data_IF_403062341519
#
_entry.id   IF_403062341519
#
_cell.length_a   1.000
_cell.length_b   1.000
_cell.length_c   1.000
_cell.angle_alpha   90.00
_cell.angle_beta   90.00
_cell.angle_gamma   90.00
#
_symmetry.space_group_name_H-M   'P 1'
#
loop_
_entity.id
_entity.type
_entity.pdbx_description
1 polymer ?
#
# COMPACT_ATOMS: atom_id res chain seq x y z
N UNK A 1 -43.98 -33.46 52.87
CA UNK A 1 -43.99 -32.07 52.05
C UNK A 1 -42.76 -31.31 52.78
N UNK A 2 -41.53 -31.32 52.06
CA UNK A 2 -41.16 -30.49 52.79
C UNK A 2 -41.33 -28.54 52.39
N UNK A 3 -41.97 -28.10 52.66
CA UNK A 3 -42.07 -26.33 52.34
C UNK A 3 -40.65 -25.95 52.88
N UNK A 4 -40.41 -25.20 51.64
CA UNK A 4 -39.04 -24.66 51.65
C UNK A 4 -39.71 -23.10 51.86
N UNK A 5 -38.99 -22.75 53.09
CA UNK A 5 -39.57 -21.18 53.77
C UNK A 5 -39.02 -20.39 52.35
N UNK A 6 -40.09 -19.50 52.30
CA UNK A 6 -40.08 -18.22 51.08
C UNK A 6 -39.19 -17.34 51.91
N UNK A 7 -37.91 -16.87 51.83
CA UNK A 7 -37.03 -15.70 52.28
C UNK A 7 -37.51 -14.34 51.49
N UNK A 8 -38.10 -13.48 52.15
CA UNK A 8 -38.43 -12.34 51.88
C UNK A 8 -37.26 -11.36 51.52
N UNK A 9 -37.02 -10.46 50.61
CA UNK A 9 -35.86 -9.43 50.89
C UNK A 9 -36.07 -8.36 51.05
N UNK A 10 -35.45 -7.72 52.02
CA UNK A 10 -35.75 -6.35 52.71
C UNK A 10 -35.62 -5.57 51.79
N UNK A 11 -36.24 -4.38 52.09
CA UNK A 11 -36.20 -3.24 51.39
C UNK A 11 -34.56 -2.33 51.09
N UNK A 12 -34.11 -2.21 52.25
CA UNK A 12 -32.44 -2.13 52.55
C UNK A 12 -31.78 -2.85 51.84
N UNK A 13 -32.17 -4.12 51.50
CA UNK A 13 -30.88 -4.90 50.74
C UNK A 13 -31.39 -5.26 49.47
N UNK A 14 -32.62 -4.80 49.19
CA UNK A 14 -32.76 -4.47 47.54
C UNK A 14 -32.16 -3.41 47.02
N UNK A 15 -31.96 -2.04 48.27
CA UNK A 15 -31.55 -1.02 47.63
C UNK A 15 -29.69 -1.22 47.27
N UNK A 16 -29.18 -1.76 48.85
CA UNK A 16 -27.60 -2.36 48.71
C UNK A 16 -27.47 -3.18 47.13
N UNK A 17 -28.36 -4.33 47.06
CA UNK A 17 -28.02 -5.16 45.71
C UNK A 17 -28.16 -3.76 44.63
N UNK A 18 -29.12 -2.78 44.54
CA UNK A 18 -29.16 -2.31 43.67
C UNK A 18 -27.90 -0.95 43.41
N UNK A 19 -27.61 -0.38 44.22
CA UNK A 19 -26.22 0.47 44.50
C UNK A 19 -25.02 -0.38 44.08
N UNK A 20 -25.06 -1.81 44.88
CA UNK A 20 -23.72 -2.45 44.36
C UNK A 20 -23.99 -2.36 42.36
N UNK A 21 -24.81 -2.95 42.01
CA UNK A 21 -25.69 -3.11 40.56
C UNK A 21 -24.99 -1.87 39.49
N UNK A 22 -25.26 -0.53 39.94
CA UNK A 22 -25.02 0.42 39.52
C UNK A 22 -23.42 0.88 39.84
N UNK A 23 -23.03 0.02 40.19
CA UNK A 23 -21.13 0.19 40.47
C UNK A 23 -20.49 -0.81 39.68
N UNK A 24 -21.16 -1.88 38.97
CA UNK A 24 -20.98 -3.12 38.63
C UNK A 24 -20.79 -2.63 37.00
N UNK A 25 -22.15 -1.88 36.77
CA UNK A 25 -22.51 -1.58 35.43
C UNK A 25 -21.36 -0.56 35.04
N UNK A 26 -21.01 0.75 36.15
CA UNK A 26 -20.04 1.52 35.76
C UNK A 26 -18.79 0.72 35.48
N UNK A 27 -18.47 -0.01 36.42
CA UNK A 27 -16.76 -0.53 35.84
C UNK A 27 -17.10 -1.13 34.69
N UNK A 28 -17.83 -2.00 34.18
CA UNK A 28 -17.98 -2.57 33.21
C UNK A 28 -18.15 -1.88 31.99
N UNK A 29 -18.94 -0.90 31.61
CA UNK A 29 -19.17 0.32 30.95
C UNK A 29 -17.77 0.76 30.38
N UNK A 30 -17.03 0.96 31.50
CA UNK A 30 -15.68 1.76 31.13
C UNK A 30 -14.88 0.98 30.99
N UNK A 31 -14.84 -0.51 31.02
CA UNK A 31 -13.90 -1.24 30.67
C UNK A 31 -14.24 -1.70 29.36
N UNK A 32 -15.41 -1.54 29.14
CA UNK A 32 -15.89 -2.01 27.51
C UNK A 32 -15.28 -0.88 26.57
N UNK A 33 -15.61 0.56 27.21
CA UNK A 33 -15.66 1.38 25.97
C UNK A 33 -13.84 1.48 26.30
N UNK A 34 -12.96 1.24 27.08
CA UNK A 34 -11.56 1.05 26.67
C UNK A 34 -11.17 -0.06 25.48
N UNK A 35 -11.88 -1.19 25.68
CA UNK A 35 -11.93 -2.61 24.90
C UNK A 35 -11.92 -1.85 23.65
N UNK A 36 -13.07 -1.37 23.30
CA UNK A 36 -13.82 -0.77 22.04
C UNK A 36 -12.94 0.18 21.61
N UNK A 37 -12.29 1.05 22.00
CA UNK A 37 -10.80 2.44 21.60
C UNK A 37 -9.80 1.46 20.88
N UNK A 38 -9.78 0.35 21.96
CA UNK A 38 -8.29 -0.77 21.68
C UNK A 38 -8.56 -1.00 20.21
N UNK A 39 -9.95 -1.82 20.51
CA UNK A 39 -9.82 -2.64 19.01
C UNK A 39 -10.05 -1.82 17.83
N UNK A 40 -10.42 -0.57 18.31
CA UNK A 40 -10.33 0.23 16.99
C UNK A 40 -9.19 0.45 16.73
N UNK A 41 -8.03 0.94 17.35
CA UNK A 41 -6.75 1.27 17.12
C UNK A 41 -6.27 0.25 16.24
N UNK A 42 -6.31 -1.03 16.47
CA UNK A 42 -5.68 -2.41 15.96
C UNK A 42 -6.53 -2.91 14.95
N UNK A 43 -7.69 -2.02 14.71
CA UNK A 43 -8.09 -2.32 13.28
C UNK A 43 -7.51 -1.01 12.42
N UNK A 44 -7.49 0.07 13.05
CA UNK A 44 -6.53 1.12 12.22
C UNK A 44 -5.38 0.71 12.06
N UNK A 45 -4.22 0.16 12.49
CA UNK A 45 -3.68 -0.12 12.51
C UNK A 45 -2.92 -1.67 11.18
N UNK A 46 -3.76 -2.50 11.72
CA UNK A 46 -3.60 -3.76 10.30
C UNK A 46 -4.34 -3.38 9.24
N UNK A 47 -5.33 -1.91 9.57
CA UNK A 47 -5.69 -1.88 7.71
C UNK A 47 -4.38 -1.16 6.80
N UNK A 48 -4.01 -0.31 7.69
CA UNK A 48 -2.53 0.28 7.20
C UNK A 48 -1.55 -0.59 6.80
N UNK A 49 -1.13 -1.43 7.84
CA UNK A 49 0.07 -2.76 7.38
C UNK A 49 -0.82 -3.36 5.84
N UNK A 50 -1.67 -3.57 6.07
CA UNK A 50 -2.32 -4.40 4.93
C UNK A 50 -2.60 -3.57 3.26
N UNK A 51 -2.84 -2.26 3.45
CA UNK A 51 -2.65 -1.23 2.26
C UNK A 51 -1.02 -1.42 1.59
N UNK A 52 0.15 -1.27 2.85
CA UNK A 52 1.27 -0.79 2.49
C UNK A 52 1.71 -1.39 2.18
N UNK A 53 1.36 -3.29 2.59
CA UNK A 53 2.06 -4.50 2.05
C UNK A 53 1.07 -4.76 0.76
N UNK A 54 0.02 -4.12 0.26
CA UNK A 54 -0.63 -4.65 -0.78
C UNK A 54 0.25 -3.26 -1.92
N UNK A 55 0.43 -2.88 -1.25
CA UNK A 55 1.42 -1.40 -2.02
C UNK A 55 2.40 -2.18 -2.56
N UNK A 56 3.27 -2.26 -1.67
CA UNK A 56 4.61 -3.23 -2.04
C UNK A 56 4.73 -4.30 -3.15
N UNK A 57 3.58 -5.22 -2.75
CA UNK A 57 3.58 -5.87 -3.43
C UNK A 57 3.16 -5.71 -4.72
N UNK A 58 2.28 -4.71 -5.14
CA UNK A 58 1.93 -4.56 -6.39
C UNK A 58 2.60 -3.63 -7.42
N UNK A 59 3.69 -2.66 -6.68
CA UNK A 59 5.36 -2.33 -7.39
C UNK A 59 5.79 -3.44 -7.43
N UNK A 60 6.14 -4.52 -6.56
CA UNK A 60 7.09 -5.66 -6.99
C UNK A 60 6.57 -6.47 -8.41
N UNK A 61 5.19 -6.75 -8.23
CA UNK A 61 4.85 -7.42 -9.46
C UNK A 61 4.91 -6.79 -10.68
N UNK A 62 4.27 -5.77 -10.66
CA UNK A 62 4.97 -4.59 -12.33
C UNK A 62 6.13 -4.53 -12.61
N UNK A 63 6.58 -4.16 -11.91
CA UNK A 63 8.55 -3.89 -12.13
C UNK A 63 8.92 -5.53 -12.46
N UNK A 64 8.71 -6.84 -11.92
CA UNK A 64 9.27 -8.05 -12.41
C UNK A 64 8.79 -7.99 -13.71
N UNK A 65 7.89 -7.29 -14.49
CA UNK A 65 7.01 -7.67 -15.96
C UNK A 65 8.13 -6.47 -16.47
N UNK A 66 8.91 -5.65 -16.01
CA UNK A 66 9.81 -4.86 -16.75
C UNK A 66 10.85 -5.52 -17.84
N UNK A 67 10.71 -4.88 -18.87
CA UNK A 67 11.52 -5.28 -20.31
C UNK A 67 11.10 -6.42 -20.82
N UNK A 68 9.71 -6.88 -20.34
CA UNK A 68 8.94 -8.31 -21.51
C UNK A 68 8.72 -7.24 -22.53
N UNK A 69 9.83 -8.34 -23.45
CA UNK A 69 8.87 -8.19 -24.62
C UNK A 69 8.09 -9.46 -25.06
N UNK A 70 7.67 -9.49 -26.49
CA UNK A 70 7.24 -10.69 -27.17
C UNK A 70 7.28 -10.79 -27.92
N UNK A 71 7.56 -12.10 -28.24
CA UNK A 71 8.29 -12.95 -29.50
C UNK A 71 7.99 -12.48 -30.47
N UNK A 72 9.05 -12.05 -31.63
CA UNK A 72 8.74 -10.90 -32.51
C UNK A 72 8.43 -10.09 -33.10
N UNK A 73 8.06 -9.11 -31.65
CA UNK A 73 7.48 -8.05 -32.20
C UNK A 73 8.81 -6.78 -31.88
N UNK A 74 9.43 -7.02 -30.86
CA UNK A 74 11.07 -6.08 -30.91
C UNK A 74 11.98 -7.31 -30.52
N UNK A 75 13.05 -7.13 -31.04
CA UNK A 75 14.78 -7.78 -30.39
C UNK A 75 15.08 -7.21 -29.27
N UNK A 76 15.10 -7.81 -28.20
CA UNK A 76 15.57 -7.01 -26.99
C UNK A 76 14.86 -6.37 -26.20
N UNK A 77 15.24 -6.54 -24.88
CA UNK A 77 14.08 -5.75 -23.75
C UNK A 77 13.79 -4.38 -24.33
N UNK A 78 11.68 -4.43 -23.69
CA UNK A 78 11.18 -2.92 -23.68
C UNK A 78 11.85 -1.90 -23.23
N UNK A 79 11.95 -1.03 -23.63
CA UNK A 79 12.29 0.14 -22.74
C UNK A 79 11.97 1.31 -23.37
N UNK A 80 12.01 2.61 -22.55
CA UNK A 80 11.52 4.24 -23.11
C UNK A 80 12.82 4.16 -23.98
N UNK A 81 12.29 5.19 -24.87
CA UNK A 81 13.08 4.93 -26.35
C UNK A 81 14.44 5.56 -26.04
N UNK A 82 15.00 6.65 -25.27
CA UNK A 82 15.85 7.56 -24.87
C UNK A 82 16.48 6.90 -23.79
N UNK A 83 16.37 5.72 -22.80
CA UNK A 83 16.50 5.27 -21.56
C UNK A 83 17.91 4.13 -22.24
N UNK A 84 18.67 4.17 -21.16
CA UNK A 84 19.81 3.36 -21.57
C UNK A 84 19.52 1.90 -20.98
N UNK A 85 18.81 1.86 -20.42
CA UNK A 85 18.56 0.47 -19.82
C UNK A 85 17.18 0.40 -19.86
N UNK A 86 16.48 -1.13 -19.36
CA UNK A 86 15.27 -1.18 -19.63
C UNK A 86 14.62 -0.72 -18.23
N UNK A 87 15.09 -0.11 -17.25
CA UNK A 87 14.41 0.58 -15.85
C UNK A 87 15.33 1.74 -16.13
N UNK A 88 14.85 2.86 -15.71
CA UNK A 88 15.36 4.47 -16.03
C UNK A 88 14.61 5.15 -14.53
N UNK A 89 15.88 5.34 -13.66
CA UNK A 89 15.91 6.23 -12.77
C UNK A 89 16.23 7.41 -12.75
N UNK A 90 15.45 8.66 -12.26
CA UNK A 90 15.94 9.56 -12.09
C UNK A 90 16.28 10.48 -11.19
N UNK A 91 17.62 10.49 -10.30
CA UNK A 91 17.98 10.88 -9.09
C UNK A 91 17.79 12.02 -8.72
N UNK A 92 17.14 12.79 -9.96
CA UNK A 92 16.73 14.46 -9.28
C UNK A 92 15.02 14.26 -8.73
N UNK A 93 14.40 12.87 -8.71
CA UNK A 93 13.07 13.12 -8.62
C UNK A 93 13.08 11.78 -7.83
N UNK A 94 13.57 10.91 -7.31
CA UNK A 94 13.57 9.64 -7.43
C UNK A 94 12.69 8.50 -8.43
N UNK A 95 12.41 8.97 -9.68
CA UNK A 95 11.75 8.58 -10.65
C UNK A 95 11.99 7.33 -11.35
N UNK A 96 11.48 6.49 -10.82
CA UNK A 96 11.45 5.35 -11.53
C UNK A 96 10.36 4.85 -12.86
N UNK A 97 11.16 4.62 -13.70
CA UNK A 97 10.51 4.59 -14.90
C UNK A 97 10.52 3.46 -15.99
N UNK A 98 10.08 2.46 -16.47
CA UNK A 98 10.28 0.98 -16.84
C UNK A 98 8.97 0.81 -18.12
N UNK A 99 9.21 0.33 -18.92
CA UNK A 99 8.22 -0.42 -19.70
C UNK A 99 8.65 -1.76 -20.14
N UNK A 100 7.03 -2.27 -20.39
CA UNK A 100 6.90 -3.69 -20.80
C UNK A 100 5.79 -4.25 -22.26
N UNK A 101 5.86 -4.97 -22.87
CA UNK A 101 4.87 -5.52 -23.94
C UNK A 101 3.79 -6.15 -23.00
N UNK A 102 2.49 -6.40 -23.54
CA UNK A 102 1.76 -7.23 -23.05
C UNK A 102 0.40 -7.71 -24.18
N UNK A 103 -0.25 -8.76 -24.50
CA UNK A 103 -1.22 -9.18 -25.32
C UNK A 103 -2.55 -8.56 -24.43
N UNK A 104 -3.43 -7.88 -24.72
CA UNK A 104 -4.88 -7.31 -24.66
C UNK A 104 -5.86 -7.48 -25.83
N UNK A 105 -6.81 -8.36 -25.40
CA UNK A 105 -8.02 -8.78 -26.43
C UNK A 105 -7.58 -9.39 -27.51
N UNK A 106 -5.82 -9.85 -27.39
CA UNK A 106 -4.93 -9.99 -28.78
C UNK A 106 -4.52 -9.61 -29.75
N UNK A 107 -4.28 -8.09 -28.93
CA UNK A 107 -3.42 -6.76 -29.36
C UNK A 107 -2.03 -6.76 -28.60
N UNK A 108 -0.65 -6.91 -29.38
CA UNK A 108 -0.05 -6.55 -28.33
C UNK A 108 0.37 -4.97 -28.03
N UNK A 109 0.69 -4.62 -27.18
CA UNK A 109 0.96 -3.15 -25.99
C UNK A 109 1.93 -3.14 -25.97
N UNK A 110 2.61 -1.71 -25.65
CA UNK A 110 3.30 -1.46 -24.58
C UNK A 110 2.54 -1.16 -23.38
N UNK A 111 2.94 -0.92 -22.51
CA UNK A 111 2.61 -0.45 -21.32
C UNK A 111 4.01 0.60 -20.79
N UNK A 112 3.98 2.17 -20.78
CA UNK A 112 4.89 2.61 -20.63
C UNK A 112 4.73 2.96 -18.72
N UNK A 113 5.48 2.63 -17.63
CA UNK A 113 4.99 3.08 -16.56
C UNK A 113 6.30 3.77 -15.93
N UNK A 114 5.46 4.68 -15.16
CA UNK A 114 6.45 5.09 -14.10
C UNK A 114 6.35 5.36 -12.17
N UNK A 115 7.06 5.74 -11.07
CA UNK A 115 6.47 5.37 -9.91
C UNK A 115 6.96 6.58 -9.51
N UNK A 116 7.05 7.72 -9.13
CA UNK A 116 7.75 8.68 -8.34
C UNK A 116 7.18 9.20 -7.40
N UNK A 117 7.46 10.12 -6.71
CA UNK A 117 7.03 10.51 -5.07
C UNK A 117 6.71 12.14 -5.22
N UNK A 118 5.65 12.28 -4.95
CA UNK A 118 4.94 14.08 -5.70
C UNK A 118 5.07 15.19 -4.21
N UNK A 119 4.68 16.17 -4.12
CA UNK A 119 5.52 17.14 -3.25
C UNK A 119 4.39 16.56 -2.02
N UNK A 120 3.38 16.62 -2.32
CA UNK A 120 2.28 15.69 -1.15
C UNK A 120 2.82 14.57 -0.96
N UNK A 121 3.97 14.06 -1.14
CA UNK A 121 4.42 12.85 -0.17
C UNK A 121 3.43 11.36 -0.59
N UNK A 122 2.50 11.57 -1.67
CA UNK A 122 2.18 10.94 -2.36
C UNK A 122 2.50 9.89 -3.37
N UNK A 123 2.46 8.69 -3.21
CA UNK A 123 3.25 7.81 -4.50
C UNK A 123 2.13 7.88 -5.54
N UNK A 124 2.87 8.23 -6.93
CA UNK A 124 2.11 8.36 -8.21
C UNK A 124 2.61 7.63 -9.35
N UNK A 125 1.82 6.81 -9.56
CA UNK A 125 1.51 5.73 -10.50
C UNK A 125 1.13 6.85 -11.94
N UNK A 126 2.45 6.49 -12.77
CA UNK A 126 2.34 6.99 -14.32
C UNK A 126 2.06 6.08 -15.24
N UNK A 127 0.47 5.77 -15.78
CA UNK A 127 0.36 4.39 -16.71
C UNK A 127 0.29 5.17 -18.58
N UNK A 128 1.11 4.65 -19.44
CA UNK A 128 0.25 4.98 -20.61
C UNK A 128 0.35 2.97 -21.16
N UNK A 129 -0.73 3.01 -22.27
CA UNK A 129 -0.99 2.07 -22.98
C UNK A 129 -1.06 2.23 -24.24
N UNK A 130 0.01 2.33 -25.18
CA UNK A 130 0.02 1.98 -26.58
C UNK A 130 0.32 0.84 -27.69
N UNK A 131 -0.04 0.60 -28.75
CA UNK A 131 -0.36 -0.40 -29.57
C UNK A 131 1.58 -0.90 -29.70
N UNK A 132 2.30 -1.98 -30.32
CA UNK A 132 3.23 -1.72 -30.24
C UNK A 132 3.89 -1.21 -31.90
N UNK A 133 3.02 -1.14 -32.24
CA UNK A 133 3.43 -0.39 -33.76
C UNK A 133 3.54 1.12 -33.84
N UNK A 134 3.29 1.92 -32.61
CA UNK A 134 3.04 2.89 -32.37
C UNK A 134 5.06 3.83 -31.92
N UNK A 135 4.76 4.81 -32.26
CA UNK A 135 6.69 5.26 -31.79
C UNK A 135 6.87 4.95 -30.11
N UNK A 136 7.69 4.75 -29.93
CA UNK A 136 8.08 5.15 -28.45
C UNK A 136 8.05 6.29 -27.65
N UNK A 137 7.94 5.75 -26.40
CA UNK A 137 7.61 7.66 -25.56
C UNK A 137 9.35 7.80 -25.45
N UNK A 138 9.31 8.80 -25.20
CA UNK A 138 10.66 9.89 -24.21
C UNK A 138 10.51 9.80 -23.49
N UNK A 139 11.25 9.12 -22.14
CA UNK A 139 11.72 9.27 -21.13
C UNK A 139 11.57 10.78 -20.44
N UNK A 140 11.58 12.08 -21.18
CA UNK A 140 11.77 13.09 -20.78
C UNK A 140 10.14 13.33 -20.16
N UNK A 141 8.45 12.82 -20.24
CA UNK A 141 7.39 12.47 -19.37
C UNK A 141 6.96 11.74 -18.77
N UNK A 142 8.52 10.91 -18.47
CA UNK A 142 8.01 9.37 -17.62
C UNK A 142 7.55 10.29 -16.21
N UNK A 143 7.88 11.33 -15.67
CA UNK A 143 7.66 11.56 -14.24
C UNK A 143 6.55 12.86 -14.18
N UNK A 144 5.74 13.08 -14.98
CA UNK A 144 5.09 14.11 -15.51
C UNK A 144 3.29 13.78 -15.77
N UNK A 145 3.00 13.49 -14.89
CA UNK A 145 1.32 13.43 -14.04
C UNK A 145 0.92 11.83 -13.79
N UNK A 146 -0.13 11.66 -14.04
CA UNK A 146 0.01 10.02 -13.59
C UNK A 146 -1.37 10.34 -12.36
N UNK A 147 -1.54 9.00 -12.02
CA UNK A 147 -2.25 8.78 -10.53
C UNK A 147 -1.77 8.27 -9.38
N UNK A 148 -2.50 8.67 -7.86
CA UNK A 148 -2.34 8.63 -6.99
C UNK A 148 -2.52 7.07 -6.76
N UNK A 149 -1.60 6.32 -6.45
CA UNK A 149 -1.80 4.56 -5.61
C UNK A 149 -1.38 4.84 -4.37
N UNK A 150 -0.63 5.84 -3.36
CA UNK A 150 -0.97 5.51 -2.08
C UNK A 150 -2.25 6.24 -1.18
N UNK A 151 -3.26 5.44 -1.08
CA UNK A 151 -4.14 6.06 -0.26
C UNK A 151 -4.34 7.12 0.58
N UNK A 152 -4.27 8.47 -0.04
CA UNK A 152 -3.78 9.73 0.80
C UNK A 152 -4.21 9.83 2.25
N UNK A 153 -5.92 9.69 2.62
CA UNK A 153 -6.20 9.76 3.38
C UNK A 153 -5.98 8.72 4.97
N UNK A 154 -4.90 7.64 4.74
CA UNK A 154 -4.55 6.80 5.22
C UNK A 154 -2.61 6.54 5.24
N UNK A 155 -1.91 6.61 4.11
CA UNK A 155 -0.51 6.68 4.13
C UNK A 155 0.05 7.65 3.35
N UNK A 156 1.08 8.61 4.13
CA UNK A 156 1.89 9.07 3.45
C UNK A 156 2.92 8.29 3.82
N UNK A 157 3.83 8.56 2.41
CA UNK A 157 5.66 8.22 2.57
C UNK A 157 6.07 8.66 2.68
N UNK A 158 7.65 9.02 3.95
CA UNK A 158 8.01 9.61 4.30
C UNK A 158 9.45 9.40 3.63
N UNK A 159 9.66 8.65 2.77
CA UNK A 159 10.41 7.97 1.60
C UNK A 159 10.57 7.28 0.72
N UNK A 160 11.01 7.83 -0.29
CA UNK A 160 11.14 6.21 -1.66
C UNK A 160 12.16 6.65 -2.23
N UNK A 161 12.89 5.71 -2.14
CA UNK A 161 14.86 5.55 -2.97
C UNK A 161 14.82 4.38 -3.41
N UNK A 162 15.12 4.78 -4.67
CA UNK A 162 15.02 3.54 -5.70
C UNK A 162 16.65 3.34 -5.94
N UNK A 163 17.52 1.86 -5.70
CA UNK A 163 18.89 1.56 -5.98
C UNK A 163 18.61 0.48 -7.60
N UNK A 164 19.40 0.77 -8.49
CA UNK A 164 19.79 0.30 -9.80
C UNK A 164 21.44 -0.04 -9.89
N UNK A 165 22.13 0.05 -8.70
CA UNK A 165 24.09 0.14 -8.75
C UNK A 165 23.64 -1.62 -9.23
N UNK A 166 23.15 -2.29 -8.61
CA UNK A 166 23.37 -4.04 -8.90
C UNK A 166 22.33 -4.61 -10.11
N UNK A 167 22.35 -4.02 -11.31
CA UNK A 167 21.43 -3.86 -12.50
C UNK A 167 21.75 -5.36 -13.11
N UNK A 168 20.87 -6.64 -12.86
CA UNK A 168 19.51 -6.62 -13.18
C UNK A 168 18.95 -6.37 -11.74
N UNK A 169 19.46 -6.64 -10.51
CA UNK A 169 18.82 -6.30 -9.39
C UNK A 169 18.48 -5.00 -8.67
N UNK A 170 17.04 -4.52 -8.76
CA UNK A 170 16.75 -3.53 -8.48
C UNK A 170 16.62 -3.24 -6.74
N UNK A 171 16.43 -2.57 -6.06
CA UNK A 171 16.35 -2.55 -4.33
C UNK A 171 15.59 -0.97 -4.41
N UNK A 172 14.14 -1.17 -4.14
CA UNK A 172 13.51 -0.38 -3.70
C UNK A 172 13.57 -0.16 -2.22
N UNK A 173 13.41 1.06 -1.83
CA UNK A 173 12.93 1.52 -0.07
C UNK A 173 12.04 2.14 0.11
N UNK A 174 10.94 2.13 0.69
CA UNK A 174 9.79 2.65 0.91
C UNK A 174 9.69 2.81 2.74
N UNK A 175 9.25 3.75 2.91
CA UNK A 175 8.82 3.99 4.43
C UNK A 175 7.59 5.02 4.26
N UNK A 176 6.85 4.56 5.31
CA UNK A 176 5.06 4.98 5.17
C UNK A 176 4.60 5.26 6.78
N UNK A 177 3.93 6.25 6.70
CA UNK A 177 3.33 7.07 8.31
C UNK A 177 1.81 6.78 8.03
N UNK A 178 1.26 6.37 8.81
CA UNK A 178 -0.26 6.29 9.31
C UNK A 178 -0.48 7.62 9.28
N UNK A 179 -1.59 8.51 8.47
CA UNK A 179 -2.60 9.69 9.22
C UNK A 179 -3.25 9.14 9.99
N UNK A 180 -3.42 8.02 10.42
CA UNK A 180 -4.94 7.82 11.24
C UNK A 180 -4.10 7.74 12.85
N UNK A 181 -3.34 6.89 12.81
CA UNK A 181 -2.64 6.85 14.48
C UNK A 181 -1.17 7.14 14.58
N UNK A 182 -0.69 7.48 13.78
CA UNK A 182 0.70 8.11 13.35
C UNK A 182 2.04 6.92 13.10
N UNK A 183 1.52 5.53 13.33
CA UNK A 183 2.42 4.51 13.49
C UNK A 183 3.28 4.35 11.62
N UNK A 184 4.48 3.53 11.81
CA UNK A 184 5.24 3.97 10.79
C UNK A 184 5.83 2.16 10.51
N UNK A 185 6.16 2.59 9.21
CA UNK A 185 6.51 1.15 8.85
C UNK A 185 7.34 1.53 7.81
N UNK A 186 8.58 0.59 7.36
CA UNK A 186 9.52 0.58 6.21
C UNK A 186 9.74 -0.86 5.51
N UNK A 187 9.85 -1.11 4.38
CA UNK A 187 9.43 -1.83 3.57
C UNK A 187 11.01 -1.63 2.49
N UNK A 188 11.34 -3.04 2.47
CA UNK A 188 12.76 -2.85 1.20
C UNK A 188 12.07 -4.44 0.07
N UNK A 189 12.33 -3.89 -1.04
CA UNK A 189 11.86 -4.85 -1.95
C UNK A 189 12.92 -4.92 -2.85
N UNK A 190 13.49 -6.41 -2.85
CA UNK A 190 14.62 -6.76 -4.03
C UNK A 190 13.74 -7.20 -5.36
N UNK A 191 13.44 -6.66 -6.47
CA UNK A 191 13.26 -7.20 -7.99
C UNK A 191 14.31 -7.37 -8.73
N UNK A 192 14.18 -8.40 -9.28
CA UNK A 192 15.46 -8.36 -10.43
C UNK A 192 14.41 -8.87 -11.64
N UNK A 193 14.90 -7.71 -12.45
CA UNK A 193 14.46 -7.85 -14.04
C UNK A 193 14.50 -8.46 -15.28
N UNK A 194 13.68 -8.79 -16.02
CA UNK A 194 14.35 -9.58 -16.85
C UNK A 194 15.02 -9.11 -18.30
N UNK A 195 15.73 -9.17 -19.28
CA UNK A 195 17.04 -8.73 -19.68
C UNK A 195 16.30 -9.10 -21.00
#
# INVERSE_FOLDING_TARGET
MNRVKQSGMTLIELMLACAMGTVLLMVLSSVFANGLSTSSRISQQLSFDSHFHELNQFIRDDLRRAGFAIEGARAGAVKWEDSPQTVFVNAAWDCLAYAYEFTDGGTDKVRYSSLYLDENSELILYTKEQNTTELPKNIANACSGGEVISVSSEIQLTSFVVDTSLFPAITIAMSAKSQVNGSEDSSQLNVTVVN
#
